data_IF_242868777205
#
_entry.id   IF_242868777205
#
_cell.length_a   1.000
_cell.length_b   1.000
_cell.length_c   1.000
_cell.angle_alpha   90.00
_cell.angle_beta   90.00
_cell.angle_gamma   90.00
#
_symmetry.space_group_name_H-M   'P 1'
#
loop_
_entity.id
_entity.type
_entity.pdbx_description
1 polymer ?
#
# COMPACT_ATOMS: atom_id res chain seq x y z
N UNK A 1 43.23 -5.76 -2.57
CA UNK A 1 42.83 -4.70 -1.63
C UNK A 1 41.72 -5.36 -0.65
N UNK A 2 41.77 -5.42 0.92
CA UNK A 2 41.00 -6.35 1.51
C UNK A 2 39.51 -5.52 1.64
N UNK A 3 38.34 -6.14 1.50
CA UNK A 3 37.00 -5.59 1.78
C UNK A 3 36.96 -5.51 3.31
N UNK A 4 36.31 -4.70 3.70
CA UNK A 4 35.88 -3.94 4.96
C UNK A 4 34.36 -3.82 4.74
N UNK A 5 33.99 -5.04 5.33
CA UNK A 5 33.28 -5.54 6.12
C UNK A 5 32.64 -4.67 7.19
N UNK A 6 31.76 -3.54 7.15
CA UNK A 6 31.38 -2.67 8.01
C UNK A 6 29.88 -3.34 8.63
N UNK A 7 30.19 -3.84 9.76
CA UNK A 7 29.09 -4.39 10.33
C UNK A 7 28.49 -3.07 11.45
N UNK A 8 26.93 -3.35 11.00
CA UNK A 8 26.73 -2.09 12.60
C UNK A 8 26.02 -2.93 13.42
N UNK A 9 26.54 -2.67 14.37
CA UNK A 9 25.65 -3.69 15.62
C UNK A 9 24.60 -2.23 15.90
N UNK A 10 23.50 -2.79 15.83
CA UNK A 10 22.56 -2.39 16.80
C UNK A 10 22.89 -3.32 18.42
N UNK A 11 22.92 -2.68 19.38
CA UNK A 11 22.97 -2.67 20.74
C UNK A 11 21.38 -3.44 21.12
N UNK A 12 21.10 -4.31 21.27
CA UNK A 12 19.83 -4.67 21.67
C UNK A 12 20.19 -4.50 23.61
N UNK A 13 19.61 -3.83 24.32
CA UNK A 13 19.79 -4.04 25.59
C UNK A 13 18.55 -4.90 25.89
N UNK A 14 18.96 -6.02 26.13
CA UNK A 14 17.72 -7.32 27.27
C UNK A 14 17.83 -6.73 28.92
N UNK A 15 16.48 -6.73 28.73
CA UNK A 15 16.25 -6.08 30.35
C UNK A 15 16.29 -7.20 30.92
N UNK A 16 17.11 -7.67 31.93
CA UNK A 16 16.92 -8.69 32.98
C UNK A 16 15.43 -8.32 34.29
N UNK A 17 14.83 -9.37 34.00
CA UNK A 17 13.44 -9.53 35.05
C UNK A 17 14.40 -10.10 36.16
N UNK A 18 14.91 -9.35 37.41
CA UNK A 18 14.89 -10.45 38.50
C UNK A 18 13.75 -10.71 39.08
N UNK A 19 13.57 -12.24 39.61
CA UNK A 19 12.75 -12.44 40.42
C UNK A 19 13.39 -12.57 41.66
N UNK A 20 12.58 -11.42 42.65
CA UNK A 20 12.11 -11.58 43.66
C UNK A 20 11.00 -12.14 44.13
N UNK A 21 10.66 -13.66 45.49
CA UNK A 21 9.85 -13.68 45.82
C UNK A 21 9.77 -12.99 47.49
N UNK A 22 8.51 -12.55 47.88
CA UNK A 22 8.05 -12.59 49.06
C UNK A 22 6.59 -13.03 49.27
N UNK A 23 6.27 -13.98 50.03
CA UNK A 23 5.39 -15.10 50.75
C UNK A 23 4.29 -14.13 51.03
N UNK A 24 2.69 -14.34 51.17
CA UNK A 24 1.46 -14.24 51.99
C UNK A 24 1.10 -13.41 52.95
N UNK A 25 0.57 -12.85 52.31
CA UNK A 25 -0.99 -12.53 53.55
C UNK A 25 -1.85 -12.74 52.42
N UNK A 26 -3.03 -13.63 53.25
CA UNK A 26 -4.46 -13.74 52.95
C UNK A 26 -5.67 -12.42 53.47
N UNK A 27 -5.96 -12.38 52.34
CA UNK A 27 -7.28 -11.51 52.98
C UNK A 27 -8.41 -11.82 52.29
N UNK A 28 -9.14 -12.32 52.76
CA UNK A 28 -10.85 -12.50 52.12
C UNK A 28 -11.34 -11.18 51.99
N UNK A 29 -11.64 -10.93 51.40
CA UNK A 29 -12.84 -10.19 50.99
C UNK A 29 -13.56 -10.40 49.62
N UNK A 30 -14.98 -11.19 50.46
CA UNK A 30 -15.63 -11.36 48.86
C UNK A 30 -16.70 -9.64 48.43
N UNK A 31 -16.25 -9.55 46.93
CA UNK A 31 -17.09 -8.32 46.76
C UNK A 31 -17.45 -9.10 45.13
N UNK A 32 -18.71 -8.78 44.90
CA UNK A 32 -19.13 -9.67 43.43
C UNK A 32 -18.72 -9.52 42.42
N UNK A 33 -17.81 -10.37 41.91
CA UNK A 33 -17.00 -10.38 40.61
C UNK A 33 -17.89 -9.59 39.50
N UNK A 34 -17.66 -8.59 39.04
CA UNK A 34 -18.09 -8.12 37.62
C UNK A 34 -18.25 -8.66 36.76
N UNK A 35 -18.67 -9.03 35.91
CA UNK A 35 -18.40 -10.56 35.10
C UNK A 35 -18.12 -9.31 33.94
N UNK A 36 -16.72 -9.40 33.58
CA UNK A 36 -15.75 -9.13 32.64
C UNK A 36 -16.57 -9.13 31.29
N UNK A 37 -17.09 -7.09 30.74
CA UNK A 37 -17.59 -7.52 29.57
C UNK A 37 -16.72 -7.95 28.51
N UNK A 38 -17.29 -8.86 27.90
CA UNK A 38 -16.58 -9.24 26.74
C UNK A 38 -16.45 -8.32 25.87
N UNK A 39 -15.50 -7.73 25.46
CA UNK A 39 -15.28 -7.06 24.27
C UNK A 39 -15.20 -8.07 23.20
N UNK A 40 -16.59 -7.67 22.27
CA UNK A 40 -16.58 -8.88 20.92
C UNK A 40 -15.29 -7.95 20.14
N UNK A 41 -14.55 -8.81 19.83
CA UNK A 41 -13.29 -8.95 18.34
C UNK A 41 -13.94 -7.93 17.43
N UNK A 42 -13.59 -6.78 16.91
CA UNK A 42 -14.04 -5.96 16.12
C UNK A 42 -14.42 -6.96 14.94
N UNK A 43 -15.83 -7.04 14.78
CA UNK A 43 -15.94 -8.16 13.04
C UNK A 43 -15.30 -7.26 11.91
N UNK A 44 -14.79 -8.25 10.88
CA UNK A 44 -14.37 -7.28 10.19
C UNK A 44 -15.69 -7.01 9.20
N UNK A 45 -16.34 -6.01 8.55
CA UNK A 45 -17.72 -5.70 7.56
C UNK A 45 -17.38 -5.27 6.72
N UNK A 46 -17.52 -5.40 5.34
CA UNK A 46 -17.01 -4.98 4.11
C UNK A 46 -18.66 -4.82 3.42
N UNK A 47 -19.14 -3.21 2.99
CA UNK A 47 -20.07 -3.16 2.78
C UNK A 47 -19.99 -2.39 0.99
N UNK A 48 -20.15 -1.88 0.16
CA UNK A 48 -20.40 -1.83 -1.17
C UNK A 48 -21.13 -0.96 -1.32
N UNK A 49 -21.13 -0.25 -2.39
CA UNK A 49 -22.32 0.82 -3.24
C UNK A 49 -22.97 -0.52 -3.86
N UNK A 50 -24.41 -0.17 -4.36
CA UNK A 50 -25.35 -0.78 -5.12
C UNK A 50 -24.84 -1.36 -6.46
N UNK A 51 -24.09 -0.48 -6.55
CA UNK A 51 -23.73 -1.16 -8.55
C UNK A 51 -21.90 -1.08 -8.37
N UNK A 52 -21.41 -1.39 -7.22
CA UNK A 52 -19.60 -1.76 -7.42
C UNK A 52 -19.65 -2.79 -7.71
N UNK A 53 -20.59 -3.92 -7.70
CA UNK A 53 -20.27 -5.65 -8.03
C UNK A 53 -20.16 -5.37 -9.73
N UNK A 54 -21.78 -5.13 -10.31
CA UNK A 54 -22.06 -5.01 -11.38
C UNK A 54 -20.81 -4.08 -12.42
N UNK A 55 -20.59 -3.33 -11.40
CA UNK A 55 -19.30 -2.37 -12.17
C UNK A 55 -17.99 -3.39 -12.49
N UNK A 56 -17.12 -3.85 -11.27
CA UNK A 56 -16.55 -4.51 -11.67
C UNK A 56 -16.90 -5.92 -12.80
N UNK A 57 -17.69 -6.27 -12.91
CA UNK A 57 -18.30 -7.25 -14.09
C UNK A 57 -18.22 -6.87 -15.43
N UNK A 58 -18.44 -5.13 -15.54
CA UNK A 58 -18.88 -5.03 -15.98
C UNK A 58 -17.19 -4.32 -16.80
N UNK A 59 -16.19 -3.80 -15.95
CA UNK A 59 -15.32 -3.86 -16.50
C UNK A 59 -14.18 -4.91 -16.63
N UNK A 60 -14.70 -5.97 -16.67
CA UNK A 60 -14.04 -7.22 -16.64
C UNK A 60 -13.04 -7.65 -15.62
N UNK A 61 -13.09 -6.89 -14.24
CA UNK A 61 -11.89 -7.08 -13.70
C UNK A 61 -12.04 -7.12 -11.89
N UNK A 62 -11.36 -7.49 -11.24
CA UNK A 62 -10.91 -7.46 -9.86
C UNK A 62 -10.03 -6.55 -8.93
N UNK A 63 -9.83 -6.61 -7.68
CA UNK A 63 -9.13 -5.15 -6.94
C UNK A 63 -8.32 -6.32 -6.49
N UNK A 64 -7.33 -5.85 -5.82
CA UNK A 64 -6.43 -6.47 -4.65
C UNK A 64 -5.81 -5.52 -4.10
N UNK A 65 -6.18 -5.12 -2.66
CA UNK A 65 -5.78 -4.11 -1.92
C UNK A 65 -4.42 -4.91 -0.68
N UNK A 66 -3.67 -4.11 -0.23
CA UNK A 66 -3.33 -4.30 0.86
C UNK A 66 -3.88 -3.43 2.01
N UNK A 67 -3.27 -4.43 3.64
CA UNK A 67 -3.17 -3.29 4.36
C UNK A 67 -1.77 -3.29 5.31
N UNK A 68 -1.54 -2.08 5.83
CA UNK A 68 -0.28 -2.01 6.52
C UNK A 68 -0.43 -3.08 7.92
N UNK A 69 -1.18 -2.64 8.85
CA UNK A 69 -1.31 -2.85 10.31
C UNK A 69 -1.55 -3.86 10.33
N UNK A 70 -2.81 -4.75 9.85
CA UNK A 70 -2.94 -6.23 9.49
C UNK A 70 -3.03 -6.89 9.09
N UNK A 71 -1.74 -6.69 8.17
CA UNK A 71 -0.73 -7.34 7.26
C UNK A 71 -1.41 -8.57 6.62
N UNK A 72 -2.64 -7.33 5.94
CA UNK A 72 -3.62 -8.47 4.93
C UNK A 72 -3.77 -8.08 2.98
N UNK A 73 -3.04 -9.02 2.93
CA UNK A 73 -3.72 -9.22 1.11
C UNK A 73 -5.24 -9.39 1.17
N UNK A 74 -6.15 -8.43 0.58
CA UNK A 74 -7.69 -8.83 -0.11
C UNK A 74 -7.54 -8.82 -1.26
N UNK A 75 -7.92 -10.17 -2.05
CA UNK A 75 -8.62 -9.56 -3.22
C UNK A 75 -10.41 -9.65 -3.30
N UNK A 76 -10.46 -9.03 -4.04
CA UNK A 76 -12.26 -8.54 -3.74
C UNK A 76 -12.70 -8.68 -6.07
N UNK A 77 -13.87 -9.79 -5.85
CA UNK A 77 -14.27 -9.76 -7.34
C UNK A 77 -15.38 -10.03 -7.16
N UNK A 78 -15.98 -10.58 -8.00
CA UNK A 78 -17.75 -10.74 -8.56
C UNK A 78 -17.64 -12.33 -8.77
N UNK A 79 -18.76 -13.01 -7.92
CA UNK A 79 -19.50 -14.56 -7.50
C UNK A 79 -20.30 -14.54 -8.99
N UNK A 80 -20.21 -15.82 -9.40
CA UNK A 80 -21.34 -16.04 -10.94
C UNK A 80 -22.74 -15.51 -10.13
N UNK A 81 -23.22 -15.29 -8.49
CA UNK A 81 -24.49 -14.88 -8.55
C UNK A 81 -24.70 -13.81 -8.50
N UNK A 82 -23.76 -12.67 -8.59
CA UNK A 82 -23.37 -11.41 -8.81
C UNK A 82 -23.17 -10.72 -7.53
N UNK A 83 -23.05 -11.73 -6.27
CA UNK A 83 -22.23 -11.16 -4.95
C UNK A 83 -21.16 -10.83 -5.20
N UNK A 84 -20.52 -10.03 -3.83
CA UNK A 84 -19.26 -9.49 -3.87
C UNK A 84 -18.46 -11.09 -3.11
N UNK A 85 -17.03 -11.59 -4.23
CA UNK A 85 -16.33 -12.63 -3.77
C UNK A 85 -14.86 -11.38 -2.91
N UNK A 86 -14.72 -11.88 -1.56
CA UNK A 86 -13.64 -11.44 -0.90
C UNK A 86 -13.24 -12.13 -0.25
N UNK A 87 -11.93 -12.30 -0.71
CA UNK A 87 -10.52 -13.76 -0.19
C UNK A 87 -9.65 -12.88 0.21
N UNK A 88 -8.78 -13.40 1.15
CA UNK A 88 -7.91 -12.66 1.80
C UNK A 88 -6.72 -13.60 2.62
N UNK A 89 -5.42 -13.22 2.57
CA UNK A 89 -4.23 -14.01 3.08
C UNK A 89 -3.14 -12.80 3.99
N UNK A 90 -2.97 -13.75 4.92
CA UNK A 90 -1.89 -12.91 5.64
C UNK A 90 -0.92 -12.65 5.46
N UNK A 91 -0.02 -11.90 5.92
CA UNK A 91 1.32 -11.67 5.20
C UNK A 91 2.43 -10.59 6.45
N UNK A 92 3.22 -10.07 6.68
CA UNK A 92 3.80 -9.55 7.73
C UNK A 92 4.03 -7.84 6.60
N UNK A 93 3.22 -7.28 7.01
CA UNK A 93 2.96 -5.47 6.87
C UNK A 93 3.48 -5.60 5.43
N UNK A 94 1.95 -5.78 4.92
CA UNK A 94 1.81 -5.54 3.23
C UNK A 94 1.83 -4.46 2.56
N UNK A 95 2.61 -4.09 1.64
CA UNK A 95 2.32 -2.81 1.26
C UNK A 95 2.33 -2.51 -0.48
N UNK A 96 3.44 -2.00 -0.97
CA UNK A 96 3.34 -1.86 -2.31
C UNK A 96 2.18 -3.30 -3.33
N UNK A 97 1.80 -2.99 -4.35
CA UNK A 97 1.54 -3.92 -5.54
C UNK A 97 1.55 -3.31 -6.83
N UNK A 98 1.92 -4.78 -7.44
CA UNK A 98 2.34 -4.39 -9.13
C UNK A 98 1.42 -5.77 -9.84
N UNK A 99 0.82 -5.73 -10.25
CA UNK A 99 0.44 -6.69 -11.63
C UNK A 99 0.93 -6.88 -12.71
N UNK A 100 1.08 -8.08 -13.60
CA UNK A 100 1.46 -7.99 -14.48
C UNK A 100 0.65 -9.38 -15.64
N UNK A 101 -0.49 -8.74 -16.44
CA UNK A 101 -1.43 -9.27 -16.78
C UNK A 101 -2.25 -9.79 -15.74
N UNK A 102 -3.24 -11.78 -16.53
CA UNK A 102 -3.65 -11.73 -15.16
C UNK A 102 -2.59 -13.28 -14.30
N UNK A 103 -2.15 -13.22 -14.96
CA UNK A 103 -0.54 -14.11 -13.93
C UNK A 103 0.14 -13.39 -12.88
N UNK A 104 0.63 -12.92 -12.91
CA UNK A 104 1.64 -12.14 -11.96
C UNK A 104 1.38 -11.43 -11.54
N UNK A 105 1.04 -11.26 -9.68
CA UNK A 105 0.95 -10.69 -8.80
C UNK A 105 2.27 -10.18 -7.72
N UNK A 106 3.01 -8.55 -7.91
CA UNK A 106 3.86 -8.64 -6.71
C UNK A 106 3.33 -7.67 -5.52
N UNK A 107 3.60 -7.96 -4.55
CA UNK A 107 3.57 -7.44 -3.38
C UNK A 107 5.00 -7.30 -2.54
N UNK A 108 5.21 -6.26 -2.33
CA UNK A 108 6.19 -5.27 -0.92
C UNK A 108 5.52 -6.24 0.82
N UNK A 109 6.33 -6.52 0.87
CA UNK A 109 6.15 -6.51 3.04
C UNK A 109 7.25 -6.17 3.20
N UNK A 110 7.20 -6.55 4.71
CA UNK A 110 8.50 -6.30 5.92
C UNK A 110 9.74 -5.78 5.74
N UNK A 111 10.33 -7.05 5.13
CA UNK A 111 11.59 -7.09 4.56
C UNK A 111 11.81 -8.45 3.26
N UNK A 112 10.42 -8.39 2.26
CA UNK A 112 10.70 -9.53 1.22
C UNK A 112 10.21 -8.29 -0.08
N UNK A 113 10.03 -8.75 -1.29
CA UNK A 113 9.28 -8.74 -1.82
C UNK A 113 8.84 -9.94 -2.59
N UNK A 114 7.39 -10.24 -2.84
CA UNK A 114 7.18 -11.31 -2.88
C UNK A 114 6.38 -11.46 -4.57
N UNK A 115 6.83 -12.52 -5.57
CA UNK A 115 6.13 -12.64 -6.79
C UNK A 115 4.95 -14.21 -6.85
N UNK A 116 3.91 -13.28 -6.72
CA UNK A 116 2.94 -14.64 -6.97
C UNK A 116 2.71 -15.23 -8.76
N UNK A 117 2.69 -16.43 -9.00
CA UNK A 117 1.72 -16.79 -10.11
C UNK A 117 0.98 -17.58 -9.85
N UNK A 118 -0.19 -17.25 -11.12
CA UNK A 118 -1.50 -17.68 -11.32
C UNK A 118 -1.18 -19.17 -11.24
N UNK A 119 -1.69 -20.27 -10.53
CA UNK A 119 -1.18 -21.54 -10.76
C UNK A 119 -2.66 -22.30 -11.83
N UNK A 120 -3.47 -21.67 -11.53
CA UNK A 120 -4.40 -22.35 -12.38
C UNK A 120 -4.32 -22.57 -13.77
N UNK A 121 -4.67 -23.45 -15.03
CA UNK A 121 -4.37 -23.36 -16.20
C UNK A 121 -5.68 -22.75 -16.71
N UNK A 122 -5.42 -22.07 -17.94
CA UNK A 122 -6.67 -20.89 -18.12
C UNK A 122 -7.94 -22.34 -18.37
N UNK A 123 -9.30 -21.37 -17.85
CA UNK A 123 -10.41 -22.11 -17.62
C UNK A 123 -10.56 -23.20 -16.60
N UNK A 124 -9.55 -23.25 -15.79
CA UNK A 124 -9.37 -24.18 -14.29
C UNK A 124 -10.07 -23.25 -13.25
N UNK A 125 -10.65 -24.10 -12.49
CA UNK A 125 -10.87 -23.35 -11.08
C UNK A 125 -10.32 -24.12 -9.96
N UNK A 126 -10.06 -23.25 -9.25
CA UNK A 126 -9.41 -24.03 -7.48
C UNK A 126 -11.00 -24.15 -6.82
N UNK A 127 -11.02 -24.93 -5.91
CA UNK A 127 -11.64 -24.84 -4.61
C UNK A 127 -12.73 -23.49 -4.11
N UNK A 128 -14.16 -23.84 -4.34
CA UNK A 128 -14.70 -22.75 -3.91
C UNK A 128 -14.80 -21.78 -5.40
N UNK A 129 -14.69 -22.12 -6.21
CA UNK A 129 -14.73 -21.73 -7.78
C UNK A 129 -14.08 -20.21 -8.41
N UNK A 130 -12.88 -20.13 -7.60
CA UNK A 130 -11.82 -19.33 -7.82
C UNK A 130 -11.27 -19.64 -9.54
N UNK A 131 -11.31 -18.02 -9.99
CA UNK A 131 -10.84 -18.74 -11.34
C UNK A 131 -9.27 -18.23 -11.34
N UNK A 132 -8.65 -17.92 -10.68
CA UNK A 132 -7.14 -17.18 -10.15
C UNK A 132 -7.04 -17.77 -9.03
N UNK A 133 -5.43 -18.87 -8.67
CA UNK A 133 -5.18 -19.13 -7.36
C UNK A 133 -3.62 -18.44 -7.61
N UNK A 134 -3.13 -17.57 -7.34
CA UNK A 134 -2.08 -16.67 -6.75
C UNK A 134 -0.97 -17.42 -5.85
N UNK A 135 0.15 -18.00 -6.63
CA UNK A 135 1.22 -19.19 -5.19
C UNK A 135 2.43 -18.20 -5.19
N UNK A 136 2.73 -18.26 -4.07
CA UNK A 136 3.94 -17.37 -4.18
C UNK A 136 5.22 -18.27 -4.23
N UNK A 137 6.11 -18.05 -5.67
CA UNK A 137 6.75 -18.92 -6.03
C UNK A 137 8.01 -18.02 -6.01
N UNK A 138 8.17 -16.32 -5.58
CA UNK A 138 9.59 -15.67 -5.56
C UNK A 138 9.90 -15.05 -4.43
N UNK A 139 10.13 -15.13 -3.46
CA UNK A 139 10.90 -14.00 -2.36
C UNK A 139 12.06 -13.39 -2.55
N UNK A 140 12.17 -12.22 -2.62
CA UNK A 140 13.29 -11.53 -2.61
C UNK A 140 13.72 -11.06 -1.42
N UNK A 141 14.74 -11.21 -0.30
CA UNK A 141 14.71 -10.78 0.83
C UNK A 141 15.48 -9.21 0.72
N UNK A 142 15.01 -7.68 0.83
CA UNK A 142 15.63 -7.01 1.24
C UNK A 142 15.90 -6.27 2.43
N UNK A 143 15.85 -6.76 3.18
CA UNK A 143 15.90 -6.06 4.55
C UNK A 143 14.70 -5.23 4.93
N UNK A 144 14.30 -4.99 6.08
CA UNK A 144 13.30 -3.42 6.06
C UNK A 144 13.80 -2.15 5.81
N UNK A 145 13.75 -1.92 4.18
CA UNK A 145 13.79 -1.35 3.22
C UNK A 145 12.61 0.26 3.18
N UNK A 146 11.46 -0.73 4.08
CA UNK A 146 10.06 0.33 4.18
C UNK A 146 9.55 0.11 2.80
N UNK A 147 9.36 -0.67 1.69
CA UNK A 147 8.90 -0.28 0.36
C UNK A 147 8.11 0.10 0.42
N UNK A 148 7.29 1.37 -0.12
CA UNK A 148 6.49 1.77 -0.23
C UNK A 148 5.61 2.28 -1.97
N UNK A 149 6.27 1.82 -2.35
CA UNK A 149 5.30 1.32 -4.05
C UNK A 149 6.52 0.31 -4.72
N UNK A 150 5.79 -0.12 -5.40
CA UNK A 150 6.42 -1.33 -6.33
C UNK A 150 5.84 -1.10 -7.70
N UNK A 151 6.62 -1.07 -9.06
CA UNK A 151 6.18 -0.70 -10.19
C UNK A 151 7.01 -2.31 -10.72
N UNK A 152 6.69 -2.32 -12.14
CA UNK A 152 7.41 -3.17 -12.91
C UNK A 152 8.19 -2.33 -14.12
N UNK A 153 9.20 -2.81 -14.89
CA UNK A 153 9.64 -2.21 -16.07
C UNK A 153 8.81 -2.84 -16.96
N UNK A 154 9.50 -2.34 -18.31
CA UNK A 154 9.24 -2.98 -19.88
C UNK A 154 9.61 -4.60 -20.16
N UNK A 155 10.65 -5.21 -18.95
CA UNK A 155 11.06 -6.62 -18.64
C UNK A 155 10.18 -7.53 -18.13
N UNK A 156 9.18 -6.35 -17.05
CA UNK A 156 8.56 -7.19 -15.82
C UNK A 156 9.21 -7.62 -14.56
N UNK A 157 10.32 -6.76 -14.73
CA UNK A 157 11.32 -6.50 -13.45
C UNK A 157 10.48 -5.76 -12.24
N UNK A 158 10.58 -5.99 -11.22
CA UNK A 158 10.10 -5.12 -10.11
C UNK A 158 11.39 -3.89 -9.74
N UNK A 159 10.85 -2.88 -10.01
CA UNK A 159 11.23 -1.56 -9.21
C UNK A 159 10.61 -1.09 -8.35
N UNK A 160 11.16 -0.84 -7.07
CA UNK A 160 10.13 -0.07 -5.83
C UNK A 160 11.02 1.13 -4.77
N UNK A 161 10.09 1.57 -4.07
CA UNK A 161 11.08 2.71 -3.24
C UNK A 161 11.26 2.39 -2.40
N UNK A 162 12.60 2.54 -1.96
CA UNK A 162 13.13 2.32 -0.71
C UNK A 162 12.84 3.68 -0.13
N UNK A 163 12.20 3.57 0.70
CA UNK A 163 11.90 4.72 1.41
C UNK A 163 13.04 5.52 2.73
N UNK A 164 13.25 4.46 3.39
CA UNK A 164 14.36 4.63 4.21
C UNK A 164 15.81 4.99 3.34
N UNK A 165 15.93 4.74 2.64
CA UNK A 165 16.61 5.22 2.00
C UNK A 165 16.97 6.19 1.18
N UNK A 166 15.55 6.78 0.69
CA UNK A 166 15.22 8.20 -0.25
C UNK A 166 15.98 7.23 -1.58
N UNK A 167 15.28 6.42 -2.03
CA UNK A 167 15.70 5.91 -3.34
C UNK A 167 15.03 5.51 -4.20
N UNK A 168 14.97 4.95 -5.15
CA UNK A 168 13.87 4.12 -6.53
C UNK A 168 15.18 2.91 -6.69
N UNK A 169 15.15 1.37 -6.41
CA UNK A 169 16.06 0.54 -5.97
C UNK A 169 15.15 -0.41 -7.00
N UNK A 170 15.84 -1.53 -7.09
CA UNK A 170 15.55 -3.18 -8.11
C UNK A 170 16.39 -4.15 -7.09
N UNK A 171 15.89 -5.50 -7.09
CA UNK A 171 16.19 -6.60 -6.26
C UNK A 171 17.54 -6.61 -7.03
N UNK A 172 17.92 -7.63 -6.04
CA UNK A 172 19.71 -7.80 -6.12
C UNK A 172 19.73 -9.27 -6.00
N UNK A 173 20.40 -9.95 -6.57
CA UNK A 173 20.83 -11.36 -5.83
C UNK A 173 21.77 -11.70 -4.76
N UNK A 174 22.60 -10.67 -4.54
CA UNK A 174 23.92 -10.85 -3.61
C UNK A 174 23.85 -9.73 -2.79
N UNK A 175 22.99 -8.80 -2.64
CA UNK A 175 22.62 -7.61 -1.58
C UNK A 175 21.50 -7.45 -1.55
N UNK A 176 20.97 -6.71 -0.38
CA UNK A 176 19.43 -6.40 -0.09
C UNK A 176 19.02 -5.88 -1.12
N UNK A 177 19.34 -4.77 -1.78
CA UNK A 177 18.88 -4.07 -3.04
C UNK A 177 20.15 -3.51 -3.63
N UNK A 178 19.74 -2.82 -5.04
CA UNK A 178 20.63 -2.11 -6.01
C UNK A 178 19.85 -0.97 -6.20
N UNK A 179 20.72 0.44 -5.69
CA UNK A 179 20.05 1.68 -6.20
C UNK A 179 19.85 1.66 -7.17
N UNK A 180 19.18 2.45 -8.05
CA UNK A 180 18.74 3.01 -9.69
C UNK A 180 19.04 4.19 -9.94
N UNK A 181 17.98 4.99 -8.57
CA UNK A 181 17.96 6.42 -8.40
C UNK A 181 17.78 7.16 -7.27
N UNK A 182 18.49 8.29 -7.26
CA UNK A 182 17.69 9.27 -5.52
C UNK A 182 17.60 10.71 -6.04
N UNK A 183 16.57 11.19 -5.64
CA UNK A 183 16.30 12.98 -5.69
C UNK A 183 17.59 13.48 -5.26
N UNK A 184 17.76 14.48 -6.28
CA UNK A 184 19.32 15.38 -6.34
C UNK A 184 19.50 15.78 -5.07
N UNK A 185 18.28 16.54 -3.98
CA UNK A 185 18.12 16.96 -2.55
C UNK A 185 18.93 15.83 -1.78
N UNK A 186 18.78 14.38 -1.85
CA UNK A 186 19.79 14.09 -0.49
C UNK A 186 21.04 13.45 -1.34
N UNK A 187 21.93 13.97 -0.03
CA UNK A 187 23.18 13.63 -0.15
C UNK A 187 23.75 12.48 -0.51
N UNK A 188 23.42 11.18 0.31
CA UNK A 188 24.00 9.79 0.18
C UNK A 188 22.70 9.03 0.90
N UNK A 189 22.82 7.59 0.67
CA UNK A 189 21.95 7.02 0.95
C UNK A 189 22.47 6.44 2.30
N UNK A 190 21.51 6.61 3.30
CA UNK A 190 21.38 6.30 4.53
C UNK A 190 19.93 5.33 4.61
N UNK A 191 20.00 4.82 5.83
CA UNK A 191 18.55 4.25 6.78
C UNK A 191 17.84 5.57 7.61
N UNK A 192 18.00 6.86 6.78
CA UNK A 192 17.36 7.79 7.69
C UNK A 192 16.07 8.63 7.26
N UNK A 193 15.44 7.67 6.43
CA UNK A 193 13.97 7.94 5.83
C UNK A 193 14.16 9.94 5.75
N UNK A 194 14.94 10.50 4.72
CA UNK A 194 15.26 12.01 4.73
C UNK A 194 14.26 12.99 4.05
N UNK A 195 13.92 12.07 2.90
CA UNK A 195 12.72 13.20 2.16
C UNK A 195 11.34 12.44 2.46
N UNK A 196 11.30 11.10 2.92
CA UNK A 196 10.09 10.42 2.94
C UNK A 196 9.57 9.90 1.46
N UNK A 197 10.46 9.87 0.39
CA UNK A 197 10.56 9.30 -1.29
C UNK A 197 8.81 8.01 -0.79
N UNK A 198 8.03 7.92 -1.22
CA UNK A 198 7.01 6.85 -1.13
C UNK A 198 5.75 6.61 -1.99
N UNK A 199 6.40 7.44 -3.32
CA UNK A 199 5.30 6.94 -4.69
C UNK A 199 6.55 6.63 -6.07
N UNK A 200 6.18 5.97 -6.74
CA UNK A 200 6.47 5.82 -7.98
C UNK A 200 5.45 5.61 -9.27
N UNK A 201 5.62 6.21 -10.32
CA UNK A 201 4.85 6.36 -11.58
C UNK A 201 5.89 5.64 -12.70
N UNK A 202 5.35 4.79 -13.33
CA UNK A 202 6.26 4.46 -14.20
C UNK A 202 5.44 5.27 -15.81
N UNK A 203 6.35 5.19 -17.04
CA UNK A 203 5.89 5.89 -17.90
C UNK A 203 6.90 5.27 -19.01
N UNK A 204 6.33 4.16 -20.00
CA UNK A 204 7.22 3.60 -21.15
C UNK A 204 7.88 2.64 -20.58
N UNK A 205 7.50 1.78 -19.27
CA UNK A 205 8.05 0.69 -18.86
C UNK A 205 9.18 1.48 -17.61
N UNK A 206 9.54 2.33 -17.68
CA UNK A 206 10.66 3.12 -17.18
C UNK A 206 9.95 4.00 -16.16
N UNK A 207 10.68 4.24 -14.87
CA UNK A 207 10.59 5.03 -13.84
C UNK A 207 10.67 6.60 -14.66
N UNK A 208 9.50 7.74 -14.45
CA UNK A 208 9.52 8.94 -14.47
C UNK A 208 9.11 9.96 -13.55
N UNK A 209 8.10 9.57 -12.85
CA UNK A 209 8.20 10.07 -11.70
C UNK A 209 7.59 9.49 -10.09
N UNK A 210 8.13 10.73 -9.42
CA UNK A 210 8.20 10.03 -7.97
C UNK A 210 7.32 11.45 -6.88
N UNK A 211 7.14 11.08 -5.91
CA UNK A 211 6.29 11.62 -5.11
C UNK A 211 7.29 11.48 -3.41
N UNK A 212 7.09 12.69 -3.13
CA UNK A 212 8.38 12.81 -2.00
C UNK A 212 7.50 13.46 -0.91
N UNK A 213 7.16 13.60 0.86
CA UNK A 213 6.79 14.75 1.25
C UNK A 213 7.67 16.10 1.71
N UNK A 214 8.88 15.78 1.13
CA UNK A 214 9.66 17.01 1.48
C UNK A 214 10.78 16.84 0.63
N UNK A 215 11.54 18.07 0.44
CA UNK A 215 12.84 18.05 0.24
C UNK A 215 14.13 18.17 1.10
N UNK A 216 13.88 17.47 2.26
CA UNK A 216 14.72 17.90 3.28
C UNK A 216 15.82 16.56 3.24
N UNK A 217 16.89 16.73 3.45
CA UNK A 217 18.55 15.98 3.59
C UNK A 217 18.75 15.68 4.87
N UNK A 218 18.02 15.48 6.01
CA UNK A 218 18.23 15.53 7.54
C UNK A 218 17.32 14.17 7.57
N UNK A 219 17.80 13.38 9.03
CA UNK A 219 16.91 12.37 9.18
C UNK A 219 15.93 12.50 9.79
N UNK A 220 14.78 11.66 9.28
CA UNK A 220 13.09 11.90 9.45
C UNK A 220 12.82 13.38 9.36
N UNK A 221 13.45 14.21 8.56
CA UNK A 221 13.28 15.89 8.23
C UNK A 221 11.72 16.24 7.83
N UNK A 222 11.44 15.24 6.83
CA UNK A 222 10.19 15.11 6.11
C UNK A 222 8.92 15.65 7.31
N UNK A 223 9.02 15.39 8.64
CA UNK A 223 8.23 15.34 9.75
C UNK A 223 7.57 16.53 9.52
N UNK A 224 8.58 17.58 9.69
CA UNK A 224 7.60 19.06 10.11
C UNK A 224 7.54 19.77 8.63
N UNK A 225 7.66 18.89 7.57
CA UNK A 225 6.84 19.51 6.26
C UNK A 225 5.92 18.91 5.70
N UNK A 226 5.23 18.15 6.54
CA UNK A 226 3.61 17.10 6.08
C UNK A 226 2.38 17.97 5.24
N UNK A 227 2.52 19.44 5.99
CA UNK A 227 1.66 20.27 5.40
C UNK A 227 1.43 20.90 3.72
N UNK A 228 2.68 21.11 3.63
CA UNK A 228 2.74 21.50 2.32
C UNK A 228 4.46 21.46 1.80
N UNK A 229 5.06 20.48 2.41
CA UNK A 229 6.38 20.41 1.91
C UNK A 229 6.10 19.75 0.61
N UNK A 230 5.52 18.76 0.09
CA UNK A 230 5.45 17.57 -0.39
C UNK A 230 5.80 18.30 -1.94
N UNK A 231 6.18 17.03 -2.97
CA UNK A 231 6.72 17.38 -4.25
C UNK A 231 6.11 16.33 -5.06
N UNK A 232 6.00 16.38 -6.74
CA UNK A 232 6.65 15.63 -7.07
C UNK A 232 7.69 16.29 -7.93
N UNK A 233 8.50 15.06 -8.65
CA UNK A 233 9.64 14.72 -9.23
C UNK A 233 9.75 14.28 -10.87
N UNK A 234 10.57 14.71 -11.40
CA UNK A 234 10.90 13.95 -12.62
C UNK A 234 12.06 13.35 -12.35
N UNK A 235 12.22 11.92 -13.03
CA UNK A 235 13.29 11.39 -12.30
C UNK A 235 14.25 11.37 -13.35
N UNK A 236 13.89 11.63 -14.55
CA UNK A 236 15.02 11.77 -16.11
C UNK A 236 15.30 13.16 -15.61
N UNK A 237 14.39 14.34 -15.70
CA UNK A 237 15.37 15.27 -15.15
C UNK A 237 15.75 16.07 -13.95
N UNK A 238 15.59 15.52 -13.64
CA UNK A 238 15.66 15.79 -11.79
C UNK A 238 14.61 17.00 -11.23
N UNK A 239 13.54 17.32 -12.18
CA UNK A 239 13.53 18.82 -11.90
C UNK A 239 11.96 18.49 -11.15
N UNK A 240 11.66 18.95 -10.25
CA UNK A 240 10.55 19.01 -9.42
C UNK A 240 9.39 19.71 -10.33
N UNK A 241 8.08 18.67 -10.94
CA UNK A 241 7.00 19.30 -11.65
C UNK A 241 6.00 20.15 -11.02
N UNK A 242 5.84 19.45 -9.53
CA UNK A 242 4.84 19.98 -8.65
C UNK A 242 5.47 20.58 -7.05
N UNK A 243 4.77 21.39 -6.70
CA UNK A 243 4.76 21.79 -5.14
C UNK A 243 3.89 21.96 -4.57
N UNK A 244 3.99 21.75 -2.60
CA UNK A 244 2.59 22.47 -2.13
C UNK A 244 1.91 21.26 -1.91
N UNK A 245 2.63 19.96 -1.76
CA UNK A 245 1.79 19.19 -1.23
C UNK A 245 1.43 18.73 -0.34
N UNK A 246 0.59 18.25 0.44
CA UNK A 246 0.27 17.04 1.78
C UNK A 246 0.78 15.93 1.38
N UNK A 247 1.56 15.22 1.88
CA UNK A 247 2.09 13.67 1.72
C UNK A 247 1.71 13.20 0.70
N UNK A 248 2.03 13.83 -0.59
CA UNK A 248 1.57 13.09 -2.05
C UNK A 248 1.82 11.93 -1.98
N UNK A 249 0.88 10.60 -2.56
CA UNK A 249 1.05 9.18 -2.62
C UNK A 249 0.57 9.10 -4.01
N UNK A 250 1.43 7.88 -4.12
CA UNK A 250 1.00 6.89 -5.46
C UNK A 250 0.74 7.74 -7.09
N UNK A 251 1.85 8.31 -6.94
CA UNK A 251 1.77 8.87 -8.67
C UNK A 251 1.46 7.88 -9.42
N UNK A 252 0.93 8.09 -10.50
CA UNK A 252 0.42 6.89 -12.07
C UNK A 252 0.37 7.88 -13.04
N UNK A 253 0.68 7.08 -13.98
CA UNK A 253 1.11 7.59 -15.38
C UNK A 253 -0.27 6.79 -16.07
N UNK A 254 -1.09 7.76 -17.05
CA UNK A 254 -2.40 6.81 -17.39
C UNK A 254 -2.88 7.87 -18.31
N UNK A 255 -3.10 7.36 -19.75
CA UNK A 255 -3.88 7.86 -20.42
C UNK A 255 -3.02 9.63 -21.28
N UNK A 256 -1.83 9.68 -20.81
CA UNK A 256 -1.00 11.09 -21.20
C UNK A 256 -0.89 11.91 -20.39
N UNK A 257 -1.51 11.49 -18.53
CA UNK A 257 -1.94 12.31 -17.83
C UNK A 257 -1.01 11.85 -16.12
N UNK A 258 -0.44 12.33 -16.03
CA UNK A 258 0.26 12.61 -14.53
C UNK A 258 -0.87 12.44 -13.07
N UNK A 259 -1.30 11.78 -12.85
CA UNK A 259 -2.39 11.84 -11.34
C UNK A 259 -1.32 11.57 -10.42
N UNK A 260 -1.77 11.94 -9.00
CA UNK A 260 -1.32 12.11 -7.78
C UNK A 260 -2.45 12.25 -6.73
N UNK A 261 -2.17 11.23 -5.59
CA UNK A 261 -2.95 11.37 -4.40
C UNK A 261 -2.32 12.79 -3.18
N UNK A 262 -2.80 13.81 -3.58
CA UNK A 262 -2.46 14.74 -2.07
C UNK A 262 -3.24 14.22 -0.83
N UNK A 263 -2.47 13.36 -0.22
CA UNK A 263 -3.15 12.68 0.77
C UNK A 263 -3.53 13.33 1.98
N UNK A 264 -2.44 14.17 2.12
CA UNK A 264 -2.24 14.88 3.36
C UNK A 264 -3.64 16.11 3.64
N UNK A 265 -4.33 16.75 2.40
CA UNK A 265 -5.13 17.56 2.26
C UNK A 265 -6.55 16.73 1.71
N UNK A 266 -6.53 15.15 1.53
CA UNK A 266 -7.48 14.43 0.89
C UNK A 266 -8.18 14.37 -0.35
N UNK A 267 -7.56 14.62 -1.37
CA UNK A 267 -7.40 15.10 -2.34
C UNK A 267 -6.97 13.95 -3.72
N UNK A 268 -7.67 13.41 -4.72
CA UNK A 268 -7.50 12.95 -5.89
C UNK A 268 -7.19 14.13 -6.84
N UNK A 269 -5.98 13.93 -7.64
CA UNK A 269 -6.02 14.89 -8.89
C UNK A 269 -5.12 14.71 -9.58
N UNK A 270 -4.88 15.81 -10.72
CA UNK A 270 -3.79 15.54 -11.87
C UNK A 270 -2.66 17.00 -12.06
N UNK A 271 -1.44 16.52 -12.27
CA UNK A 271 -0.45 17.53 -12.32
C UNK A 271 -0.43 18.06 -13.36
N UNK A 272 -0.89 19.29 -14.10
CA UNK A 272 -0.42 20.03 -15.01
C UNK A 272 1.23 19.98 -15.25
N UNK A 273 2.05 19.74 -16.04
CA UNK A 273 3.11 19.77 -16.01
C UNK A 273 3.52 20.70 -16.75
N UNK A 274 3.37 21.28 -17.50
CA UNK A 274 3.15 22.67 -17.97
C UNK A 274 3.25 24.11 -17.19
N UNK A 275 2.61 24.07 -16.16
CA UNK A 275 1.84 24.94 -15.28
C UNK A 275 2.65 24.70 -13.98
N UNK A 276 2.93 23.58 -13.89
CA UNK A 276 4.18 22.94 -12.39
C UNK A 276 2.88 22.95 -11.34
N UNK A 277 1.25 22.58 -11.79
CA UNK A 277 0.39 23.03 -10.46
C UNK A 277 -0.54 21.72 -10.39
N UNK A 278 -0.61 21.25 -8.98
CA UNK A 278 -1.71 20.12 -8.68
C UNK A 278 -2.93 20.75 -8.96
N UNK A 279 -3.81 19.89 -9.72
CA UNK A 279 -5.26 20.09 -10.04
C UNK A 279 -6.14 18.81 -9.31
N UNK A 280 -6.82 19.72 -8.25
CA UNK A 280 -8.02 18.37 -7.58
C UNK A 280 -8.83 18.09 -8.92
N UNK A 281 -9.32 17.10 -8.52
CA UNK A 281 -10.53 16.26 -9.20
C UNK A 281 -11.67 15.99 -8.43
N UNK A 282 -11.15 14.95 -7.32
CA UNK A 282 -11.96 14.46 -6.28
C UNK A 282 -11.33 14.63 -4.65
N UNK A 283 -12.80 14.79 -4.06
CA UNK A 283 -12.71 14.64 -2.55
C UNK A 283 -12.51 13.37 -1.77
N UNK A 284 -11.38 13.12 -1.43
CA UNK A 284 -11.00 11.82 -0.62
C UNK A 284 -11.27 11.61 0.87
N UNK A 285 -12.22 11.41 1.50
CA UNK A 285 -13.32 11.45 2.43
C UNK A 285 -12.14 10.48 3.48
N UNK A 286 -11.23 10.76 3.80
CA UNK A 286 -9.63 9.94 4.48
C UNK A 286 -8.54 10.10 3.72
N UNK A 287 -7.39 9.31 4.45
CA UNK A 287 -5.77 9.73 4.13
C UNK A 287 -6.15 8.44 3.10
N UNK A 288 -5.74 8.98 1.87
CA UNK A 288 -5.94 8.59 0.10
C UNK A 288 -4.18 7.45 0.34
N UNK A 289 -4.34 6.06 0.29
CA UNK A 289 -3.45 5.42 -0.21
C UNK A 289 -3.81 4.78 -0.94
N UNK A 290 -2.97 4.22 -2.70
CA UNK A 290 -3.01 3.19 -3.45
C UNK A 290 -4.13 4.02 -4.49
N UNK A 291 -3.62 3.84 -5.73
CA UNK A 291 -4.10 4.46 -6.74
C UNK A 291 -4.15 3.32 -7.66
N UNK A 292 -4.67 2.97 -8.48
CA UNK A 292 -5.13 2.11 -9.77
C UNK A 292 -5.84 2.64 -10.61
N UNK A 293 -5.48 2.78 -11.90
CA UNK A 293 -6.08 3.28 -13.34
C UNK A 293 -6.39 1.90 -14.02
N UNK A 294 -7.90 2.33 -14.86
CA UNK A 294 -8.46 1.65 -15.59
C UNK A 294 -9.57 2.23 -16.44
N UNK A 295 -9.18 2.47 -17.94
CA UNK A 295 -10.49 3.00 -19.05
C UNK A 295 -10.61 4.63 -18.45
N UNK A 296 -11.77 4.68 -18.09
CA UNK A 296 -12.04 6.31 -17.65
C UNK A 296 -12.34 6.65 -15.92
N UNK A 297 -11.58 5.37 -15.25
CA UNK A 297 -11.57 5.16 -13.81
C UNK A 297 -10.56 4.96 -13.10
N UNK A 298 -10.62 5.81 -11.79
CA UNK A 298 -9.83 5.93 -10.98
C UNK A 298 -10.05 4.99 -9.70
N UNK A 299 -9.39 3.89 -9.42
CA UNK A 299 -9.67 3.26 -7.54
C UNK A 299 -8.94 3.51 -6.63
N UNK A 300 -9.29 4.55 -6.01
CA UNK A 300 -8.48 4.80 -4.78
C UNK A 300 -8.49 4.26 -3.74
N UNK A 301 -7.95 3.76 -2.86
CA UNK A 301 -7.80 3.32 -0.82
C UNK A 301 -8.13 4.17 -0.09
N UNK A 302 -8.60 4.54 0.79
CA UNK A 302 -8.67 4.90 1.72
C UNK A 302 -8.69 4.25 3.31
N UNK A 303 -8.07 4.98 4.02
CA UNK A 303 -7.96 4.71 5.69
C UNK A 303 -8.21 5.75 6.34
N UNK A 304 -9.06 5.49 7.47
CA UNK A 304 -9.24 6.55 8.82
C UNK A 304 -7.87 6.73 9.25
N UNK A 305 -7.84 8.13 9.54
CA UNK A 305 -7.29 8.90 9.92
C UNK A 305 -6.51 8.36 11.75
N UNK A 306 -5.02 7.76 11.87
CA UNK A 306 -4.40 7.30 12.72
C UNK A 306 -4.35 8.80 13.99
N UNK A 307 -4.80 8.32 15.17
CA UNK A 307 -4.50 9.46 16.29
C UNK A 307 -2.76 9.12 16.47
N UNK A 308 -2.34 9.37 15.79
CA UNK A 308 -0.50 9.58 15.92
C UNK A 308 0.03 10.80 15.50
N UNK A 309 0.87 11.00 15.96
CA UNK A 309 1.27 12.58 15.56
C UNK A 309 2.06 12.89 13.90
N UNK A 310 2.23 11.43 12.87
CA UNK A 310 2.04 11.53 11.64
C UNK A 310 1.10 11.95 10.79
N UNK A 311 0.03 11.59 11.39
CA UNK A 311 -1.30 11.44 10.20
C UNK A 311 -2.57 13.01 11.13
N UNK A 312 -2.39 13.16 12.59
CA UNK A 312 -2.94 14.41 12.90
C UNK A 312 -2.50 15.68 12.70
N UNK A 313 -3.33 16.79 12.89
CA UNK A 313 -2.87 18.18 11.83
C UNK A 313 -2.78 18.64 10.48
N UNK A 314 -3.49 17.63 9.72
CA UNK A 314 -2.81 17.59 8.10
C UNK A 314 -4.44 18.72 7.64
N UNK A 315 -3.93 19.29 6.53
CA UNK A 315 -5.22 19.74 5.71
C UNK A 315 -6.42 18.88 5.72
N UNK A 316 -6.59 17.78 5.47
CA UNK A 316 -7.32 16.68 5.61
C UNK A 316 -8.38 17.13 7.13
N UNK A 317 -7.73 16.91 8.16
CA UNK A 317 -8.60 17.47 9.24
C UNK A 317 -9.89 18.32 9.08
N UNK A 318 -9.16 19.44 8.65
CA UNK A 318 -9.61 21.01 8.54
C UNK A 318 -10.67 20.64 7.33
N UNK A 319 -10.32 20.01 5.88
CA UNK A 319 -11.30 19.75 4.90
C UNK A 319 -12.31 18.76 5.83
N UNK A 320 -12.12 17.80 6.30
CA UNK A 320 -13.19 16.86 7.04
C UNK A 320 -14.34 17.72 7.57
N UNK A 321 -13.58 18.72 8.79
CA UNK A 321 -14.51 19.11 9.78
C UNK A 321 -15.53 20.30 8.59
N UNK A 322 -14.71 20.47 7.69
CA UNK A 322 -15.29 21.99 7.14
C UNK A 322 -16.99 21.70 6.16
N UNK A 323 -16.39 20.28 5.73
CA UNK A 323 -17.63 19.55 5.06
C UNK A 323 -18.54 18.53 6.09
N UNK A 324 -18.51 18.67 7.22
CA UNK A 324 -19.04 17.55 8.26
C UNK A 324 -18.68 16.55 7.58
N UNK A 325 -18.12 15.29 7.64
CA UNK A 325 -17.67 14.54 7.36
C UNK A 325 -16.93 13.17 7.81
N UNK A 326 -17.21 12.18 8.37
CA UNK A 326 -15.91 11.09 8.97
C UNK A 326 -15.46 10.85 8.10
N UNK A 327 -13.99 10.44 8.82
CA UNK A 327 -13.09 9.48 7.84
C UNK A 327 -13.51 8.49 7.46
N UNK A 328 -13.43 7.74 6.13
CA UNK A 328 -13.77 6.15 5.75
C UNK A 328 -12.11 5.46 5.76
N UNK A 329 -12.47 3.90 6.03
CA UNK A 329 -11.57 3.06 5.27
C UNK A 329 -12.55 2.36 4.26
N UNK A 330 -11.36 2.14 2.98
CA UNK A 330 -12.69 1.46 1.87
C UNK A 330 -11.65 1.56 0.90
N UNK A 331 -12.47 1.64 0.04
CA UNK A 331 -12.29 1.98 -1.79
C UNK A 331 -13.26 3.10 -2.27
N UNK A 332 -12.99 4.18 -3.02
CA UNK A 332 -13.54 4.72 -4.34
C UNK A 332 -13.20 4.78 -5.18
N UNK A 333 -13.94 4.49 -6.67
CA UNK A 333 -14.07 4.47 -7.66
C UNK A 333 -14.46 6.09 -8.61
N UNK A 334 -13.61 6.94 -8.86
CA UNK A 334 -13.60 8.19 -9.15
C UNK A 334 -13.79 8.02 -11.35
N UNK A 335 -14.81 8.41 -11.43
CA UNK A 335 -14.65 8.69 -13.51
C UNK A 335 -14.20 10.07 -13.49
N UNK A 336 -12.81 9.66 -14.30
CA UNK A 336 -12.06 10.79 -14.62
C UNK A 336 -12.26 12.02 -15.68
N UNK A 337 -13.40 11.59 -16.38
CA UNK A 337 -14.16 12.56 -17.36
C UNK A 337 -15.05 13.78 -16.33
N UNK A 338 -15.54 13.61 -15.38
CA UNK A 338 -16.44 14.67 -14.79
C UNK A 338 -15.71 14.74 -13.16
N UNK A 339 -15.01 13.57 -12.42
CA UNK A 339 -14.64 13.64 -11.30
C UNK A 339 -15.49 13.35 -9.98
N UNK A 340 -16.99 12.49 -10.16
CA UNK A 340 -17.56 12.12 -9.96
C UNK A 340 -16.91 10.54 -8.87
N UNK A 341 -17.15 10.87 -7.76
CA UNK A 341 -17.48 9.72 -6.89
C UNK A 341 -18.66 8.49 -7.48
N UNK A 342 -17.86 7.02 -7.99
CA UNK A 342 -19.22 6.67 -8.95
C UNK A 342 -19.71 5.90 -8.08
N UNK A 343 -18.90 4.99 -7.41
CA UNK A 343 -19.15 3.85 -6.51
C UNK A 343 -18.26 3.57 -5.27
N UNK A 344 -18.01 3.03 -4.17
CA UNK A 344 -17.52 2.86 -3.35
C UNK A 344 -17.67 1.93 -2.48
N UNK A 345 -16.95 1.01 -1.43
CA UNK A 345 -16.47 0.16 -0.99
C UNK A 345 -16.03 1.09 0.58
N UNK A 346 -16.83 0.57 1.77
CA UNK A 346 -16.41 0.83 2.98
C UNK A 346 -15.55 -0.08 3.63
N UNK A 347 -14.99 -0.13 4.47
CA UNK A 347 -14.21 -1.32 5.40
C UNK A 347 -14.35 -0.86 6.58
N UNK A 348 -15.46 -1.96 7.72
CA UNK A 348 -15.19 -1.32 8.90
C UNK A 348 -14.81 -2.62 10.00
N UNK A 349 -14.82 -2.46 11.25
CA UNK A 349 -14.07 -3.07 12.70
C UNK A 349 -12.16 -3.10 12.49
N UNK A 350 -11.66 -4.14 12.40
CA UNK A 350 -10.16 -4.26 12.86
C UNK A 350 -9.44 -3.80 11.63
N UNK A 351 -9.82 -3.47 10.29
CA UNK A 351 -9.45 -2.96 9.02
C UNK A 351 -9.33 -1.62 9.07
N UNK A 352 -8.89 -0.65 9.42
CA UNK A 352 -8.92 0.83 9.17
C UNK A 352 -7.49 1.81 8.53
N UNK A 353 -6.97 1.38 8.05
CA UNK A 353 -5.43 1.35 7.28
C UNK A 353 -5.53 0.53 5.89
N UNK A 354 -6.03 1.04 4.64
CA UNK A 354 -5.22 0.82 3.70
C UNK A 354 -4.34 1.48 3.26
N UNK A 355 -2.92 0.05 2.61
CA UNK A 355 -2.43 0.92 1.75
C UNK A 355 -1.80 0.99 0.04
N UNK A 356 -2.08 -0.29 -0.56
CA UNK A 356 -1.69 -0.16 -1.87
C UNK A 356 -3.21 -0.82 -2.67
N UNK A 357 -3.49 -0.60 -4.08
CA UNK A 357 -4.92 -0.55 -4.73
C UNK A 357 -4.19 -1.35 -5.93
N UNK A 358 -4.32 -2.33 -6.58
CA UNK A 358 -4.10 -2.82 -7.67
C UNK A 358 -5.39 -3.77 -8.72
N UNK A 359 -5.19 -3.19 -9.76
CA UNK A 359 -6.19 -3.99 -10.60
C UNK A 359 -5.83 -5.22 -11.24
N UNK A 360 -6.81 -6.45 -10.82
CA UNK A 360 -6.29 -7.54 -11.53
C UNK A 360 -7.55 -7.70 -13.09
N UNK A 361 -6.88 -7.29 -14.33
CA UNK A 361 -7.52 -7.14 -15.34
C UNK A 361 -8.03 -8.66 -16.24
N UNK A 362 -9.35 -9.30 -16.63
CA UNK A 362 -9.84 -10.54 -16.43
C UNK A 362 -9.87 -11.32 -15.83
N UNK A 363 -9.84 -11.01 -14.15
CA UNK A 363 -10.05 -11.72 -13.47
C UNK A 363 -11.30 -11.41 -12.42
N UNK A 364 -11.94 -12.90 -11.97
CA UNK A 364 -13.91 -12.40 -11.81
C UNK A 364 -13.37 -13.06 -10.01
N UNK A 365 -13.11 -13.76 -9.67
CA UNK A 365 -12.95 -14.48 -8.10
C UNK A 365 -11.64 -15.33 -8.07
N UNK A 366 -10.88 -13.81 -7.74
CA UNK A 366 -9.23 -14.42 -7.35
C UNK A 366 -9.13 -14.85 -5.95
N UNK A 367 -8.01 -15.86 -5.65
CA UNK A 367 -8.02 -16.47 -4.33
C UNK A 367 -6.14 -15.88 -4.61
N UNK A 368 -5.57 -16.43 -3.75
CA UNK A 368 -4.14 -16.68 -2.96
C UNK A 368 -3.52 -17.27 -2.20
N UNK A 369 -2.86 -18.29 -2.00
CA UNK A 369 -2.09 -18.78 -0.85
C UNK A 369 -1.37 -17.88 -0.14
N UNK A 370 -1.12 -17.87 0.88
CA UNK A 370 0.02 -17.48 2.41
C UNK A 370 0.61 -18.88 2.56
N UNK A 371 1.22 -18.04 3.78
CA UNK A 371 2.26 -18.92 4.63
C UNK A 371 1.67 -19.85 5.99
N UNK A 372 0.79 -19.34 6.13
CA UNK A 372 0.19 -19.68 7.59
C UNK A 372 -1.17 -20.64 7.42
N UNK A 373 -1.03 -21.27 6.30
CA UNK A 373 -1.99 -22.42 5.71
C UNK A 373 -1.14 -23.67 5.52
N UNK A 374 -1.73 -25.05 5.61
CA UNK A 374 -0.98 -26.12 4.91
C UNK A 374 -1.28 -26.55 3.62
N UNK A 375 -2.16 -25.47 2.36
CA UNK A 375 -2.51 -25.88 1.53
C UNK A 375 -1.15 -25.26 0.75
N UNK A 376 -0.13 -24.69 1.37
CA UNK A 376 1.20 -24.39 0.90
C UNK A 376 2.12 -25.21 0.89
N UNK A 377 1.81 -26.88 1.74
CA UNK A 377 2.54 -27.38 1.38
C UNK A 377 2.50 -28.54 0.28
N UNK A 378 1.18 -28.48 -0.16
CA UNK A 378 0.22 -29.44 -1.30
C UNK A 378 0.62 -28.93 -2.58
N UNK A 379 0.43 -27.38 -2.91
CA UNK A 379 0.58 -26.59 -4.40
C UNK A 379 1.73 -26.62 -4.56
N UNK A 380 1.72 -27.83 -5.51
CA UNK A 380 3.30 -28.04 -6.36
C UNK A 380 2.97 -27.54 -7.98
N UNK A 381 3.80 -26.23 -7.93
CA UNK A 381 3.51 -26.54 -9.84
C UNK A 381 4.88 -26.76 -10.27
N UNK A 382 4.95 -27.35 -11.56
CA UNK A 382 6.09 -27.56 -12.76
C UNK A 382 6.11 -26.84 -13.57
N UNK A 383 7.32 -26.62 -13.97
CA UNK A 383 7.24 -25.98 -15.35
C UNK A 383 7.65 -27.04 -16.56
N UNK A 384 7.21 -26.80 -17.17
CA UNK A 384 7.24 -28.09 -18.58
C UNK A 384 8.09 -27.56 -19.85
#
# INVERSE_FOLDING_TARGET
>A
MPNALKRFNAEWREGEMTNDGRADEKLDLLSPIAQPFAMSTPQLEINASRQFVSWLREQRLSLAFTTYQTGKLFLLGCKPDGKLSVFERTFERCMGLAVSGTQTLWMSSLYQLWRFENALPAGAAAPGGYDTLYVPQLGITTGDVDAHDIALDSDGKPVFVATLFSCLAAPSETHSFRPLWRPPWVSRLAAEDRCHLNGLAMRDGKPAFVTAVSTTDVHEGWREHRRDGGVVCDVQSNEIVARGLSMPHSPRWHNGQLYVLNSGAGEFGRVDLAAGKFEPLAFCPGYARGLSMVGDFAVIGLSTCRENRTFSGLPLDDALAAKNVAPRCGLLVVDLRTGDVVHSLTIEGIVRELYDVAILPGVAMPSALGFKSDEIRRTITLEE
#
